data_IF_850616927695
#
_entry.id   IF_850616927695
#
_cell.length_a   1.000
_cell.length_b   1.000
_cell.length_c   1.000
_cell.angle_alpha   90.00
_cell.angle_beta   90.00
_cell.angle_gamma   90.00
#
_symmetry.space_group_name_H-M   'P 1'
#
loop_
_entity.id
_entity.type
_entity.pdbx_description
1 polymer ?
#
# COMPACT_ATOMS: atom_id res chain seq x y z
N UNK A 1 -2.17 -16.64 -22.44
CA UNK A 1 -1.27 -16.77 -21.48
C UNK A 1 -0.54 -15.48 -20.63
N UNK A 2 -0.53 -14.65 -21.46
CA UNK A 2 -0.26 -13.33 -20.68
C UNK A 2 -1.14 -12.71 -19.35
N UNK A 3 -2.30 -13.22 -19.91
CA UNK A 3 -3.68 -12.46 -18.74
C UNK A 3 -3.70 -13.68 -17.86
N UNK A 4 -3.41 -14.83 -17.76
CA UNK A 4 -3.14 -16.09 -16.97
C UNK A 4 -2.01 -15.25 -15.96
N UNK A 5 -0.95 -15.11 -15.96
CA UNK A 5 -0.16 -14.91 -15.34
C UNK A 5 -0.11 -13.56 -14.56
N UNK A 6 -0.81 -12.54 -15.16
CA UNK A 6 -1.18 -11.27 -14.63
C UNK A 6 -2.37 -11.73 -13.37
N UNK A 7 -3.18 -12.55 -14.28
CA UNK A 7 -4.41 -12.87 -13.06
C UNK A 7 -3.96 -13.45 -11.46
N UNK A 8 -2.85 -14.35 -11.87
CA UNK A 8 -2.14 -15.66 -10.80
C UNK A 8 -1.34 -14.56 -10.10
N UNK A 9 -0.68 -13.65 -10.32
CA UNK A 9 0.09 -12.90 -10.13
C UNK A 9 -0.84 -11.66 -9.01
N UNK A 10 -1.66 -11.13 -9.24
CA UNK A 10 -2.35 -10.09 -8.35
C UNK A 10 -3.24 -11.62 -7.40
N UNK A 11 -3.50 -12.35 -7.80
CA UNK A 11 -4.29 -13.50 -6.84
C UNK A 11 -3.00 -13.18 -5.52
N UNK A 12 -1.97 -13.63 -5.94
CA UNK A 12 -0.65 -13.59 -4.68
C UNK A 12 -0.39 -12.70 -4.39
N UNK A 13 -0.63 -11.17 -4.98
CA UNK A 13 -0.15 -9.96 -4.27
C UNK A 13 -1.20 -9.67 -3.09
N UNK A 14 -2.69 -10.46 -3.47
CA UNK A 14 -3.62 -10.50 -2.90
C UNK A 14 -4.00 -11.09 -1.44
N UNK A 15 -3.74 -12.51 -2.16
CA UNK A 15 -3.36 -13.03 -0.38
C UNK A 15 -2.55 -12.62 0.69
N UNK A 16 -0.90 -12.31 -0.04
CA UNK A 16 -0.13 -11.92 0.35
C UNK A 16 0.27 -10.55 1.63
N UNK A 17 -1.35 -9.57 0.67
CA UNK A 17 -1.84 -8.40 1.81
C UNK A 17 -2.72 -8.80 2.27
N UNK A 18 -3.16 -9.78 2.08
CA UNK A 18 -4.48 -10.24 3.01
C UNK A 18 -4.10 -11.09 4.51
N UNK A 19 -2.79 -11.77 4.36
CA UNK A 19 -1.83 -12.62 5.29
C UNK A 19 -0.91 -11.67 6.25
N UNK A 20 -0.44 -10.39 5.30
CA UNK A 20 -0.16 -9.31 6.46
C UNK A 20 -0.87 -8.57 7.09
N UNK A 21 -2.16 -8.13 6.68
CA UNK A 21 -3.03 -7.17 6.91
C UNK A 21 -3.61 -8.45 8.33
N UNK A 22 -4.31 -10.06 8.23
CA UNK A 22 -4.15 -10.46 9.10
C UNK A 22 -2.83 -11.04 10.85
N UNK A 23 -2.05 -10.91 9.94
CA UNK A 23 -0.90 -10.99 11.09
C UNK A 23 -0.58 -9.91 11.58
N UNK A 24 -0.41 -8.49 11.25
CA UNK A 24 -0.54 -6.95 11.73
C UNK A 24 -1.23 -6.40 12.48
N UNK A 25 -2.72 -7.60 12.58
CA UNK A 25 -3.70 -6.45 12.93
C UNK A 25 -4.01 -5.92 14.40
N UNK A 26 -2.74 -6.00 14.84
CA UNK A 26 -2.53 -5.59 16.63
C UNK A 26 -2.65 -4.01 15.84
N UNK A 27 -3.66 -2.94 17.32
CA UNK A 27 -3.70 -2.07 17.28
C UNK A 27 -2.66 -1.15 17.40
N UNK A 28 -2.27 -0.06 16.81
CA UNK A 28 -0.56 0.97 17.71
C UNK A 28 -1.32 2.20 17.58
N UNK A 29 -0.68 2.97 18.84
CA UNK A 29 -1.21 4.44 18.76
C UNK A 29 -0.28 4.97 18.14
N UNK A 30 -0.85 5.79 17.16
CA UNK A 30 -0.09 6.95 16.13
C UNK A 30 -0.05 8.34 16.97
N UNK A 31 0.80 8.62 17.46
CA UNK A 31 1.22 10.15 17.93
C UNK A 31 1.13 11.17 17.46
N UNK A 32 0.01 12.08 17.19
CA UNK A 32 -0.18 13.13 16.47
C UNK A 32 0.31 14.32 17.30
N UNK A 33 0.33 15.48 16.83
CA UNK A 33 0.46 16.79 17.69
C UNK A 33 -0.23 17.37 19.03
N UNK A 34 -0.45 18.01 19.62
CA UNK A 34 -1.03 18.35 20.51
C UNK A 34 -2.29 17.30 21.10
N UNK A 35 -1.28 16.45 21.72
CA UNK A 35 -2.36 14.96 22.62
C UNK A 35 -2.85 14.59 21.32
N UNK A 36 -3.30 14.64 20.04
CA UNK A 36 -4.38 14.06 19.73
C UNK A 36 -3.56 12.54 19.12
N UNK A 37 -4.15 11.34 19.61
CA UNK A 37 -3.82 9.76 19.28
C UNK A 37 -4.71 8.93 18.37
N UNK A 38 -4.09 7.93 17.04
CA UNK A 38 -4.97 7.79 17.08
C UNK A 38 -4.97 6.03 17.11
N UNK A 39 -6.03 5.23 17.62
CA UNK A 39 -5.50 3.91 16.83
C UNK A 39 -5.86 3.01 15.67
N UNK A 40 -4.78 2.70 15.37
CA UNK A 40 -4.78 1.94 13.60
C UNK A 40 -4.13 0.79 13.78
N UNK A 41 -4.59 -0.73 13.14
CA UNK A 41 -3.81 -1.52 13.33
C UNK A 41 -2.45 -1.00 12.57
N UNK A 42 -1.32 -1.99 12.95
CA UNK A 42 -0.38 -1.51 12.26
C UNK A 42 0.03 -2.02 10.61
N UNK A 43 -0.87 -2.87 10.10
CA UNK A 43 -1.37 -3.31 9.21
C UNK A 43 -2.06 -2.00 8.09
N UNK A 44 -2.65 -1.47 8.62
CA UNK A 44 -3.17 -0.15 8.08
C UNK A 44 -2.55 1.17 7.57
N UNK A 45 -1.78 1.41 8.76
CA UNK A 45 -0.66 2.01 8.88
C UNK A 45 0.35 2.21 7.64
N UNK A 46 1.07 0.33 7.40
CA UNK A 46 2.11 -0.13 6.84
C UNK A 46 1.61 -0.40 5.39
N UNK A 47 0.37 -0.52 5.00
CA UNK A 47 -0.87 -0.81 3.61
C UNK A 47 -0.44 0.77 2.81
N UNK A 48 -0.95 1.82 4.03
CA UNK A 48 -1.23 3.25 3.63
C UNK A 48 0.23 3.56 2.95
N UNK A 49 1.34 3.64 3.66
CA UNK A 49 2.55 4.03 3.17
C UNK A 49 3.37 3.23 1.99
N UNK A 50 2.73 1.86 1.77
CA UNK A 50 3.07 1.29 1.04
C UNK A 50 2.01 1.89 -0.74
N UNK A 51 0.92 2.26 -0.55
CA UNK A 51 -0.10 2.90 -1.23
C UNK A 51 0.18 4.23 -1.83
N UNK A 52 0.89 5.33 -1.06
CA UNK A 52 1.86 6.01 -1.14
C UNK A 52 3.05 6.39 -1.80
N UNK A 53 3.81 5.42 -1.92
CA UNK A 53 4.82 4.74 -2.58
C UNK A 53 4.38 4.64 -4.08
N UNK A 54 3.22 4.19 -4.24
CA UNK A 54 2.99 3.42 -5.24
C UNK A 54 2.35 4.54 -6.26
N UNK A 55 1.42 5.57 -5.67
CA UNK A 55 1.07 6.96 -5.74
C UNK A 55 2.38 7.72 -6.11
N UNK A 56 3.44 7.83 -5.50
CA UNK A 56 4.39 8.63 -6.17
C UNK A 56 4.94 8.28 -6.88
N UNK A 57 5.42 6.76 -7.36
CA UNK A 57 6.27 6.31 -8.53
C UNK A 57 5.00 6.41 -9.49
N UNK A 58 3.63 6.31 -9.60
CA UNK A 58 2.67 6.51 -10.60
C UNK A 58 2.67 8.25 -11.22
N UNK A 59 2.96 8.92 -10.24
CA UNK A 59 2.82 10.30 -10.78
C UNK A 59 3.84 11.06 -10.95
N UNK A 60 5.29 10.47 -10.04
CA UNK A 60 6.50 10.47 -11.16
C UNK A 60 7.03 9.81 -12.43
N UNK A 61 6.23 8.95 -12.63
CA UNK A 61 6.49 8.01 -14.02
C UNK A 61 5.36 8.82 -14.97
N UNK A 62 4.39 9.14 -14.98
CA UNK A 62 3.41 10.15 -15.63
C UNK A 62 4.05 11.21 -15.85
N UNK A 63 4.47 12.11 -15.27
CA UNK A 63 5.21 12.97 -15.51
C UNK A 63 6.83 12.78 -16.73
N UNK A 64 7.32 11.40 -16.40
CA UNK A 64 8.21 11.20 -17.34
C UNK A 64 7.49 10.71 -18.75
N UNK A 65 6.48 10.32 -18.75
CA UNK A 65 5.96 9.97 -19.67
C UNK A 65 5.02 10.79 -20.68
N UNK A 66 4.50 12.42 -19.97
CA UNK A 66 3.93 13.32 -20.41
C UNK A 66 5.61 14.21 -20.91
N UNK A 67 6.42 14.33 -20.41
CA UNK A 67 7.52 15.13 -21.16
C UNK A 67 8.64 14.42 -22.42
N UNK A 68 7.91 13.17 -22.64
CA UNK A 68 8.49 12.28 -23.62
C UNK A 68 7.83 13.05 -25.03
N UNK A 69 6.81 13.51 -25.23
CA UNK A 69 6.41 14.25 -25.70
C UNK A 69 6.45 15.22 -26.72
#
# INVERSE_FOLDING_TARGET
MMQVITWSLRLVIFFLFAGFAAMNSENIVVHYYEDCFVEIPLSVALLAFFALGVFLTIFTSLRCLVGKK
#
